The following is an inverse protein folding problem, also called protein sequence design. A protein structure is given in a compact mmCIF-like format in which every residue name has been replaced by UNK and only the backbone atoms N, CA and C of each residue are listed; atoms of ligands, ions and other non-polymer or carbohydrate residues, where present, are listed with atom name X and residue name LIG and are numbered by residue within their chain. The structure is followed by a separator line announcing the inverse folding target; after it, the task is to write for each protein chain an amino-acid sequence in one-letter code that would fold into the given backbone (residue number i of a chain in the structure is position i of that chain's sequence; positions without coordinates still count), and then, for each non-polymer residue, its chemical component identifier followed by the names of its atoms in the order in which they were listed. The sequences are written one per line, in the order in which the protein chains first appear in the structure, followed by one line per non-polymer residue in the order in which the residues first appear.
data_IF_358493612552
#
_entry.id   IF_358493612552
#
_cell.length_a   1.000
_cell.length_b   1.000
_cell.length_c   1.000
_cell.angle_alpha   90.00
_cell.angle_beta   90.00
_cell.angle_gamma   90.00
#
_symmetry.space_group_name_H-M   'P 1'
#
loop_
_entity.id
_entity.type
_entity.pdbx_description
1 polymer ?
#
# COMPACT_ATOMS: atom_id res chain seq x y z
N UNK A 1 2.70 13.00 12.82
CA UNK A 1 3.76 11.70 12.57
C UNK A 1 4.52 12.13 11.33
N UNK A 2 5.73 12.58 11.02
CA UNK A 2 6.52 12.42 9.96
C UNK A 2 6.40 11.57 8.85
N UNK A 3 6.47 11.87 7.51
CA UNK A 3 6.29 11.06 6.63
C UNK A 3 7.64 10.28 6.70
N UNK A 4 7.65 9.30 6.81
CA UNK A 4 8.79 8.31 6.00
C UNK A 4 8.85 7.55 4.99
N UNK A 5 10.05 7.99 3.63
CA UNK A 5 10.49 7.51 3.01
C UNK A 5 11.29 6.00 3.23
N UNK A 6 11.31 5.37 2.27
CA UNK A 6 11.76 3.64 2.49
C UNK A 6 11.27 3.34 1.51
N UNK A 7 12.17 1.83 1.00
CA UNK A 7 12.02 1.02 0.11
C UNK A 7 11.39 -0.52 0.89
N UNK A 8 10.36 -0.82 -0.24
CA UNK A 8 9.59 -1.88 0.22
C UNK A 8 8.88 -2.79 -0.60
N UNK A 9 8.35 -4.45 0.09
CA UNK A 9 7.89 -5.14 -1.10
C UNK A 9 6.45 -5.25 -0.02
N UNK A 10 5.71 -5.24 -1.15
CA UNK A 10 4.20 -5.79 -0.53
C UNK A 10 4.67 -7.50 -0.18
N UNK A 11 4.01 -7.55 1.21
CA UNK A 11 3.61 -8.84 1.81
C UNK A 11 2.71 -9.71 1.79
N UNK A 12 1.71 -8.71 1.87
CA UNK A 12 0.61 -8.89 1.76
C UNK A 12 -0.67 -7.88 1.59
N UNK A 13 -2.06 -8.15 0.50
CA UNK A 13 -2.82 -7.10 0.53
C UNK A 13 -4.56 -7.39 0.46
N UNK A 14 -5.63 -6.86 1.23
CA UNK A 14 -6.34 -7.42 0.90
C UNK A 14 -7.55 -6.21 0.47
N UNK A 15 -8.59 -6.36 0.09
CA UNK A 15 -9.65 -5.46 -0.35
C UNK A 15 -10.03 -4.84 1.25
N UNK A 16 -9.98 -3.17 0.86
CA UNK A 16 -10.89 -2.36 1.87
C UNK A 16 -12.59 -2.05 1.77
N UNK A 17 -12.13 -1.34 0.51
CA UNK A 17 -13.05 -0.95 -0.43
C UNK A 17 -13.37 -1.44 -2.12
N UNK A 18 -14.32 -0.88 -2.84
CA UNK A 18 -13.74 -0.45 -3.95
C UNK A 18 -12.80 0.05 -4.32
N UNK A 19 -12.50 1.02 -3.91
CA UNK A 19 -11.02 1.48 -4.68
C UNK A 19 -9.85 1.74 -3.68
N UNK A 20 -10.30 0.88 -2.59
CA UNK A 20 -8.79 0.98 -1.67
C UNK A 20 -8.33 -0.09 -1.11
N UNK A 21 -7.25 -1.16 -0.75
CA UNK A 21 -6.52 -1.84 0.06
C UNK A 21 -6.12 -1.87 1.33
N UNK A 22 -5.98 -2.65 2.03
CA UNK A 22 -5.12 -2.05 3.25
C UNK A 22 -4.07 -3.27 2.73
N UNK A 23 -3.20 -3.32 3.27
CA UNK A 23 -1.50 -3.31 2.69
C UNK A 23 -0.47 -3.71 4.17
N UNK A 24 0.07 -4.91 3.95
CA UNK A 24 1.29 -5.10 4.79
C UNK A 24 2.64 -5.06 3.96
N UNK A 25 3.40 -3.81 4.73
CA UNK A 25 4.70 -3.59 3.69
C UNK A 25 5.74 -4.14 4.57
N UNK A 26 7.33 -4.59 3.81
CA UNK A 26 8.43 -5.16 4.16
C UNK A 26 9.05 -4.22 4.28
N UNK A 27 9.35 -2.69 5.13
CA UNK A 27 10.19 -1.77 4.70
C UNK A 27 11.91 -2.29 4.80
N UNK A 28 12.58 -1.50 4.77
CA UNK A 28 14.23 -1.47 4.38
C UNK A 28 14.88 -1.47 5.70
N UNK A 29 14.53 -0.56 6.30
CA UNK A 29 14.56 0.42 7.63
C UNK A 29 13.66 0.20 8.24
N UNK A 30 12.43 0.01 8.11
CA UNK A 30 11.44 0.52 9.12
C UNK A 30 10.23 -1.19 9.41
N UNK A 31 10.88 -2.32 8.52
CA UNK A 31 10.32 -3.17 9.05
C UNK A 31 8.76 -3.02 8.78
N UNK A 32 8.09 -4.27 9.29
CA UNK A 32 6.95 -4.47 8.63
C UNK A 32 5.93 -3.03 9.72
N UNK A 33 5.56 -2.49 8.40
CA UNK A 33 4.30 -1.42 8.51
C UNK A 33 2.87 -2.46 8.03
N UNK A 34 1.49 -1.83 8.59
CA UNK A 34 0.17 -2.02 8.17
C UNK A 34 -0.23 -0.74 7.87
N UNK A 35 -1.14 -0.37 6.42
CA UNK A 35 -1.47 0.68 5.99
C UNK A 35 -2.95 0.34 5.02
N UNK A 36 -3.39 1.60 4.98
CA UNK A 36 -4.51 2.33 4.20
C UNK A 36 -3.86 2.56 2.96
N UNK A 37 -4.05 1.88 2.22
CA UNK A 37 -3.76 2.72 0.43
C UNK A 37 -4.93 2.84 -0.32
N UNK A 38 -5.26 4.41 0.32
CA UNK A 38 -6.39 4.92 -0.01
C UNK A 38 -6.54 4.86 -1.88
N UNK A 39 -7.76 4.78 -2.66
CA UNK A 39 -7.81 4.99 -3.74
C UNK A 39 -7.06 4.50 -4.55
N UNK A 40 -6.14 3.54 -4.26
CA UNK A 40 -5.31 2.44 -5.04
C UNK A 40 -5.48 1.90 -6.43
N UNK A 41 -6.73 1.80 -6.43
CA UNK A 41 -7.81 1.06 -7.39
C UNK A 41 -8.71 1.63 -8.21
N UNK A 42 -8.83 3.43 -8.04
CA UNK A 42 -9.32 3.98 -8.52
C UNK A 42 -8.81 3.98 -10.34
N UNK A 43 -9.57 4.21 -10.85
CA UNK A 43 -9.64 4.03 -12.15
C UNK A 43 -9.02 5.25 -12.71
N UNK A 44 -8.30 5.83 -13.56
CA UNK A 44 -7.65 6.38 -14.22
C UNK A 44 -6.61 7.38 -12.83
N UNK A 45 -6.60 6.57 -11.55
CA UNK A 45 -5.31 7.09 -10.96
C UNK A 45 -3.91 6.85 -10.61
N UNK A 46 -3.46 8.10 -10.32
CA UNK A 46 -1.50 7.81 -10.39
C UNK A 46 -1.04 6.45 -10.27
N UNK A 47 -1.91 5.58 -9.16
CA UNK A 47 -1.61 4.13 -8.49
C UNK A 47 -2.38 2.91 -9.24
N UNK A 48 -3.18 3.56 -10.16
CA UNK A 48 -4.56 2.74 -10.80
C UNK A 48 -3.75 1.18 -11.02
N UNK A 49 -4.55 0.11 -10.30
CA UNK A 49 -4.01 -1.04 -9.98
C UNK A 49 -3.52 -1.40 -8.68
N UNK A 50 -3.42 -0.95 -7.49
CA UNK A 50 -2.84 -0.61 -6.47
C UNK A 50 -1.86 -1.83 -6.15
N UNK A 51 -1.63 -2.58 -5.03
CA UNK A 51 -0.55 -3.55 -4.66
C UNK A 51 -0.92 -4.80 -5.23
N UNK A 52 0.06 -5.33 -5.80
CA UNK A 52 0.01 -7.16 -5.90
C UNK A 52 1.31 -7.60 -5.34
N UNK A 53 1.52 -8.65 -5.55
CA UNK A 53 2.45 -10.04 -4.76
C UNK A 53 3.40 -10.60 -6.05
#
# INVERSE_FOLDING_TARGET
MPTIRDEAVCVRHWDFSETSQTVSLFLRDHGLVRGLAKGARRERGSFSGGFDL
#
